data_IF_936658763041
#
_entry.id   IF_936658763041
#
_cell.length_a   1.000
_cell.length_b   1.000
_cell.length_c   1.000
_cell.angle_alpha   90.00
_cell.angle_beta   90.00
_cell.angle_gamma   90.00
#
_symmetry.space_group_name_H-M   'P 1'
#
loop_
_entity.id
_entity.type
_entity.pdbx_description
1 polymer ?
#
# COMPACT_ATOMS: atom_id res chain seq x y z
N UNK A 1 -21.22 7.35 17.08
CA UNK A 1 -20.40 6.87 16.99
C UNK A 1 -19.58 5.52 17.23
N UNK A 2 -19.08 5.50 15.99
CA UNK A 2 -18.08 4.38 14.96
C UNK A 2 -17.04 4.55 15.63
N UNK A 3 -16.00 4.10 16.57
CA UNK A 3 -15.08 4.19 16.58
C UNK A 3 -14.01 4.07 15.36
N UNK A 4 -12.98 5.02 15.13
CA UNK A 4 -12.75 5.46 13.74
C UNK A 4 -11.84 4.13 13.56
N UNK A 5 -11.79 3.13 12.40
CA UNK A 5 -11.10 2.44 11.85
C UNK A 5 -10.15 2.64 12.05
N UNK A 6 -8.25 2.91 12.54
CA UNK A 6 -7.49 3.56 12.41
C UNK A 6 -6.46 2.24 11.85
N UNK A 7 -6.77 0.41 11.97
CA UNK A 7 -6.23 -0.68 11.49
C UNK A 7 -7.22 -1.50 10.56
N UNK A 8 -6.79 -2.62 9.51
CA UNK A 8 -7.55 -3.04 8.81
C UNK A 8 -6.18 -4.02 8.62
N UNK A 9 -6.85 -5.57 8.52
CA UNK A 9 -5.55 -6.34 8.00
C UNK A 9 -6.75 -7.28 7.00
N UNK A 10 -6.32 -7.69 6.02
CA UNK A 10 -6.74 -8.54 5.08
C UNK A 10 -5.59 -9.60 4.49
N UNK A 11 -6.52 -10.83 4.54
CA UNK A 11 -5.38 -12.45 4.13
C UNK A 11 -6.08 -12.97 3.07
N UNK A 12 -5.71 -12.54 1.98
CA UNK A 12 -6.10 -14.05 0.87
C UNK A 12 -5.70 -14.93 0.66
N UNK A 13 -6.03 -16.08 0.14
CA UNK A 13 -5.24 -16.99 -0.64
C UNK A 13 -6.16 -17.21 -1.93
N UNK A 14 -6.68 -16.68 -2.01
CA UNK A 14 -7.39 -15.63 -3.72
C UNK A 14 -7.02 -14.82 -4.05
N UNK A 15 -6.48 -14.92 -5.88
CA UNK A 15 -6.13 -13.92 -6.56
C UNK A 15 -7.50 -13.26 -6.56
N UNK A 16 -7.95 -12.55 -5.91
CA UNK A 16 -9.16 -11.54 -5.77
C UNK A 16 -8.31 -10.30 -5.81
N UNK A 17 -8.60 -9.12 -7.01
CA UNK A 17 -7.87 -7.89 -6.64
C UNK A 17 -8.94 -7.04 -5.98
N UNK A 18 -8.15 -6.46 -4.96
CA UNK A 18 -8.69 -5.06 -4.54
C UNK A 18 -8.58 -3.63 -5.00
N UNK A 19 -9.57 -2.73 -5.29
CA UNK A 19 -9.23 -1.95 -5.68
C UNK A 19 -8.78 -0.85 -4.89
N UNK A 20 -7.84 -0.07 -5.01
CA UNK A 20 -6.94 0.71 -4.36
C UNK A 20 -8.03 2.45 -3.96
N UNK A 21 -9.28 2.85 -4.77
CA UNK A 21 -10.12 3.67 -4.34
C UNK A 21 -11.04 3.24 -3.48
N UNK A 22 -11.02 2.08 -2.42
CA UNK A 22 -11.64 1.17 -1.31
C UNK A 22 -11.37 2.22 -0.14
N UNK A 23 -9.78 2.68 -0.35
CA UNK A 23 -9.36 3.66 0.50
C UNK A 23 -9.85 4.75 0.41
N UNK A 24 -10.46 5.69 -0.72
CA UNK A 24 -11.36 6.88 0.00
C UNK A 24 -12.04 7.11 0.60
N UNK A 25 -12.70 5.52 1.19
CA UNK A 25 -13.97 5.78 1.90
C UNK A 25 -13.42 5.31 3.51
N UNK A 26 -11.86 5.39 3.53
CA UNK A 26 -11.20 5.15 4.84
C UNK A 26 -10.17 6.11 5.43
N UNK A 27 -10.85 7.19 5.23
CA UNK A 27 -9.66 8.97 5.19
C UNK A 27 -9.02 8.88 6.86
N UNK A 28 -9.46 7.69 7.83
CA UNK A 28 -8.57 7.92 9.16
C UNK A 28 -7.91 6.11 9.08
N UNK A 29 -7.41 5.53 8.07
CA UNK A 29 -6.71 4.38 8.33
C UNK A 29 -5.00 4.97 8.28
N UNK A 30 -4.72 4.57 9.06
CA UNK A 30 -3.43 4.44 9.71
C UNK A 30 -2.40 3.39 9.46
N UNK A 31 -3.02 2.33 9.39
CA UNK A 31 -2.50 1.04 9.44
C UNK A 31 -2.78 0.11 8.40
N UNK A 32 -2.20 -0.64 7.89
CA UNK A 32 -2.77 -1.53 6.68
C UNK A 32 -1.54 -2.98 6.71
N UNK A 33 -1.86 -4.24 6.37
CA UNK A 33 -1.22 -4.76 6.56
C UNK A 33 -1.82 -6.07 5.57
N UNK A 34 -1.63 -6.44 4.69
CA UNK A 34 -2.16 -7.55 3.35
C UNK A 34 -1.15 -8.24 2.96
N UNK A 35 -1.89 -9.59 2.77
CA UNK A 35 -1.26 -11.04 2.75
C UNK A 35 -1.20 -11.34 1.52
N UNK A 36 -0.99 -11.64 0.55
CA UNK A 36 -1.40 -12.44 -1.07
C UNK A 36 -2.44 -11.62 -1.58
N UNK A 37 -2.44 -10.09 -1.88
CA UNK A 37 -3.38 -9.60 -2.47
C UNK A 37 -2.74 -8.93 -3.77
N UNK A 38 -3.96 -9.10 -4.71
CA UNK A 38 -3.91 -8.38 -6.04
C UNK A 38 -4.17 -6.70 -5.59
N UNK A 39 -3.81 -5.53 -5.77
CA UNK A 39 -4.44 -3.99 -5.91
C UNK A 39 -4.51 -4.16 -7.31
N UNK A 40 -5.43 -3.38 -7.71
CA UNK A 40 -5.83 -2.49 -8.42
C UNK A 40 -6.33 -1.15 -8.35
N UNK A 41 -5.00 -0.22 -9.26
CA UNK A 41 -5.19 1.38 -9.22
C UNK A 41 -4.32 1.90 -8.40
N UNK A 42 -4.45 3.45 -8.55
CA UNK A 42 -3.36 4.05 -8.15
C UNK A 42 -3.20 4.24 -6.42
N UNK A 43 -1.39 4.92 -6.04
CA UNK A 43 -1.38 5.02 -4.73
C UNK A 43 -2.22 6.41 -3.92
N UNK A 44 -2.90 7.48 -5.07
CA UNK A 44 -3.09 8.83 -4.66
C UNK A 44 -4.66 8.33 -3.90
N UNK A 45 -5.10 6.84 -3.86
CA UNK A 45 -6.22 6.93 -3.62
C UNK A 45 -5.97 6.53 -1.92
N UNK A 46 -4.37 6.06 -1.26
CA UNK A 46 -4.51 5.75 0.00
C UNK A 46 -4.46 6.96 0.40
N UNK A 47 -4.90 6.67 2.16
CA UNK A 47 -5.42 7.96 2.84
C UNK A 47 -4.00 8.47 3.44
N UNK A 48 -4.53 10.06 3.20
CA UNK A 48 -2.80 10.94 3.37
C UNK A 48 -2.70 10.55 4.99
N UNK A 49 -3.40 9.64 6.06
CA UNK A 49 -2.94 9.58 7.73
C UNK A 49 -2.47 8.64 7.49
N UNK A 50 -1.84 7.84 6.75
CA UNK A 50 -1.25 6.52 6.52
C UNK A 50 0.05 6.52 7.09
N UNK A 51 0.67 5.23 8.41
CA UNK A 51 1.43 5.72 8.81
C UNK A 51 2.37 4.30 8.24
N UNK A 52 1.55 3.22 8.53
CA UNK A 52 2.50 1.54 8.43
C UNK A 52 1.63 1.17 7.14
N UNK A 53 2.39 0.70 6.53
CA UNK A 53 1.79 -0.40 5.05
C UNK A 53 3.14 -1.45 5.31
N UNK A 54 2.10 -2.48 5.51
CA UNK A 54 2.51 -3.94 5.37
C UNK A 54 2.20 -4.72 3.99
N UNK A 55 2.83 -5.11 3.14
CA UNK A 55 2.67 -5.78 2.05
C UNK A 55 3.22 -6.97 1.73
N UNK A 56 3.01 -8.25 2.20
CA UNK A 56 3.50 -9.43 1.74
C UNK A 56 3.00 -10.03 0.58
N UNK A 57 3.79 -10.44 -0.15
CA UNK A 57 3.12 -11.03 -1.27
C UNK A 57 2.62 -10.35 -2.48
N UNK A 58 2.13 -9.25 -2.34
CA UNK A 58 1.20 -8.47 -3.02
C UNK A 58 1.55 -8.35 -4.22
N UNK A 59 0.66 -7.63 -5.05
CA UNK A 59 0.92 -7.55 -6.27
C UNK A 59 0.14 -6.16 -6.84
N UNK A 60 0.80 -4.90 -7.34
CA UNK A 60 0.69 -3.68 -7.67
C UNK A 60 0.04 -3.34 -9.45
N UNK A 61 -1.04 -3.29 -10.15
CA UNK A 61 -0.67 -2.68 -11.28
C UNK A 61 -0.39 -1.13 -11.38
N UNK A 62 0.14 -0.73 -10.34
CA UNK A 62 0.83 1.04 -10.50
C UNK A 62 1.81 0.65 -9.48
N UNK A 63 2.87 1.38 -10.26
CA UNK A 63 3.93 2.30 -9.48
C UNK A 63 3.18 3.65 -8.67
N UNK A 64 3.95 3.48 -6.99
CA UNK A 64 3.50 4.57 -6.51
C UNK A 64 4.91 5.81 -7.06
N UNK A 65 4.30 6.92 -7.32
CA UNK A 65 5.28 7.71 -7.10
C UNK A 65 6.15 8.30 -6.01
N UNK A 66 7.58 8.58 -5.92
CA UNK A 66 7.77 9.16 -4.44
C UNK A 66 7.14 9.94 -3.54
N UNK A 67 6.47 11.18 -3.81
CA UNK A 67 5.30 11.55 -2.96
C UNK A 67 4.25 11.28 -2.08
N UNK A 68 3.97 9.92 -3.24
CA UNK A 68 2.54 9.35 -2.51
C UNK A 68 2.99 8.83 -1.39
N UNK A 69 4.00 8.07 -0.93
CA UNK A 69 4.08 7.44 0.29
C UNK A 69 5.03 7.96 1.34
N UNK A 70 5.55 9.95 1.07
CA UNK A 70 6.05 10.31 1.83
C UNK A 70 5.53 9.99 3.53
N UNK A 71 4.06 9.94 3.75
CA UNK A 71 3.96 10.00 5.37
C UNK A 71 4.29 8.48 5.54
N UNK A 72 4.22 7.71 5.12
CA UNK A 72 4.53 6.77 5.52
C UNK A 72 5.77 6.20 6.37
N UNK A 73 5.89 5.79 7.75
CA UNK A 73 6.70 5.68 8.19
C UNK A 73 7.64 4.30 8.16
N UNK A 74 6.32 3.55 8.52
CA UNK A 74 7.16 1.70 8.07
C UNK A 74 6.53 1.53 6.60
N UNK A 75 7.32 1.27 6.33
CA UNK A 75 6.97 0.28 4.66
C UNK A 75 7.69 -1.00 4.64
N UNK A 76 7.12 -2.46 4.65
CA UNK A 76 7.27 -3.43 4.48
C UNK A 76 6.36 -3.81 3.20
N UNK A 77 7.62 -4.37 2.05
CA UNK A 77 7.12 -5.15 0.70
C UNK A 77 7.16 -6.33 0.79
N UNK A 78 7.72 -7.21 1.47
CA UNK A 78 7.86 -8.57 1.40
C UNK A 78 7.31 -8.95 0.16
N UNK A 79 8.49 -9.40 -0.65
CA UNK A 79 7.95 -10.26 -1.71
C UNK A 79 6.63 -9.81 -2.23
N UNK A 80 6.55 -8.56 -2.48
CA UNK A 80 5.54 -7.83 -3.52
C UNK A 80 6.44 -7.55 -4.58
N UNK A 81 6.01 -7.72 -5.63
CA UNK A 81 6.07 -6.70 -6.67
C UNK A 81 6.40 -4.94 -6.95
N UNK A 82 6.21 -4.57 -5.72
CA UNK A 82 6.92 -3.29 -5.78
C UNK A 82 8.08 -3.01 -4.96
N UNK A 83 8.54 -4.20 -4.61
CA UNK A 83 9.72 -4.50 -3.65
C UNK A 83 11.12 -3.91 -4.89
N UNK A 84 10.97 -4.71 -5.63
CA UNK A 84 11.61 -4.15 -7.11
C UNK A 84 11.49 -2.58 -7.86
N UNK A 85 10.56 -2.34 -7.81
CA UNK A 85 10.40 -1.08 -8.16
C UNK A 85 10.90 -0.06 -6.56
N UNK A 86 10.91 -0.13 -6.22
CA UNK A 86 11.47 1.24 -5.13
C UNK A 86 13.23 0.60 -5.06
N UNK A 87 13.50 -0.71 -5.45
CA UNK A 87 15.46 -0.63 -5.81
C UNK A 87 15.46 0.10 -6.64
N UNK A 88 14.84 0.17 -7.69
CA UNK A 88 15.14 0.86 -9.16
C UNK A 88 14.85 2.85 -9.07
N UNK A 89 13.97 3.62 -7.93
CA UNK A 89 14.30 4.36 -7.40
C UNK A 89 15.12 4.61 -6.68
N UNK A 90 16.09 3.94 -5.86
CA UNK A 90 17.04 4.54 -5.42
C UNK A 90 18.20 4.35 -6.37
N UNK A 91 18.54 3.26 -7.51
CA UNK A 91 19.40 3.67 -8.39
C UNK A 91 19.09 4.49 -9.45
N UNK A 92 17.87 5.27 -9.41
CA UNK A 92 18.01 6.66 -10.70
C UNK A 92 18.61 7.76 -9.70
N UNK A 93 18.44 7.64 -8.57
CA UNK A 93 18.60 9.03 -7.96
C UNK A 93 20.61 8.83 -7.86
N UNK A 94 21.28 7.75 -8.39
CA UNK A 94 22.83 8.29 -8.47
C UNK A 94 23.19 7.84 -9.93
N UNK A 95 22.51 8.29 -11.10
CA UNK A 95 22.87 8.70 -12.46
C UNK A 95 22.99 10.60 -12.80
#
# INVERSE_FOLDING_TARGET
GARMLQSITLNSRQSRYLSAKAFEAMPNLRFFHAIGISFQGRFRYFPNKMKWLELESCNFDYLPSQCQLEKVVVLDLCQSNLARAFTKLCLLEEE
#
